data_IF_213669289500
#
_entry.id   IF_213669289500
#
_cell.length_a   1.000
_cell.length_b   1.000
_cell.length_c   1.000
_cell.angle_alpha   90.00
_cell.angle_beta   90.00
_cell.angle_gamma   90.00
#
_symmetry.space_group_name_H-M   'P 1'
#
loop_
_entity.id
_entity.type
_entity.pdbx_description
1 polymer ?
#
# COMPACT_ATOMS: atom_id res chain seq x y z
N UNK A 1 -21.72 -10.03 -11.90
CA UNK A 1 -21.25 -8.86 -11.47
C UNK A 1 -19.74 -8.81 -11.17
N UNK A 2 -18.76 -9.98 -11.47
CA UNK A 2 -17.41 -10.26 -11.15
C UNK A 2 -16.67 -8.49 -11.19
N UNK A 3 -16.28 -7.85 -10.37
CA UNK A 3 -15.53 -6.88 -10.35
C UNK A 3 -14.23 -6.95 -10.17
N UNK A 4 -13.55 -6.50 -11.00
CA UNK A 4 -11.95 -6.99 -11.24
C UNK A 4 -11.14 -5.92 -10.75
N UNK A 5 -10.69 -5.86 -9.43
CA UNK A 5 -9.37 -4.72 -9.23
C UNK A 5 -8.43 -4.41 -9.97
N UNK A 6 -7.80 -4.28 -10.83
CA UNK A 6 -6.92 -3.95 -11.36
C UNK A 6 -5.03 -2.95 -10.91
N UNK A 7 -5.95 -2.25 -10.37
CA UNK A 7 -4.79 -1.04 -9.64
C UNK A 7 -5.39 -0.76 -8.25
N UNK A 8 -4.24 0.02 -8.35
CA UNK A 8 -4.47 0.96 -6.76
C UNK A 8 -4.08 2.20 -7.49
N UNK A 9 -5.38 3.08 -7.17
CA UNK A 9 -5.44 4.39 -7.60
C UNK A 9 -5.56 5.78 -6.22
N UNK A 10 -4.49 5.92 -6.19
CA UNK A 10 -4.28 7.21 -5.42
C UNK A 10 -4.25 8.76 -5.31
N UNK A 11 -5.59 9.23 -4.71
CA UNK A 11 -5.46 11.05 -4.95
C UNK A 11 -4.70 12.07 -3.99
N UNK A 12 -4.32 13.00 -4.26
CA UNK A 12 -4.16 13.66 -3.33
C UNK A 12 -5.05 14.27 -2.90
N UNK A 13 -5.31 14.90 -1.47
CA UNK A 13 -6.42 15.59 -0.93
C UNK A 13 -6.03 17.05 -1.32
N UNK A 14 -6.49 18.14 -2.47
CA UNK A 14 -6.56 19.23 -2.56
C UNK A 14 -5.62 19.73 -3.53
N UNK A 15 -4.95 18.59 -4.40
CA UNK A 15 -5.01 18.92 -6.32
C UNK A 15 -5.33 18.25 -6.84
N UNK A 16 -6.58 18.50 -7.51
CA UNK A 16 -7.23 18.15 -8.75
C UNK A 16 -6.33 18.01 -10.22
N UNK A 17 -5.30 18.48 -10.01
CA UNK A 17 -4.49 18.91 -11.25
C UNK A 17 -3.63 17.85 -11.81
N UNK A 18 -3.35 16.71 -11.09
CA UNK A 18 -2.22 15.57 -11.11
C UNK A 18 -3.35 14.42 -11.46
N UNK A 19 -2.82 13.41 -12.64
CA UNK A 19 -3.13 12.54 -12.08
C UNK A 19 -2.58 11.39 -10.85
N UNK A 20 -3.70 10.93 -10.61
CA UNK A 20 -3.57 10.18 -9.38
C UNK A 20 -2.55 8.62 -9.74
N UNK A 21 -1.35 8.98 -8.73
CA UNK A 21 -0.78 7.79 -8.76
C UNK A 21 -1.34 6.37 -8.93
N UNK A 22 -0.94 5.59 -9.73
CA UNK A 22 -1.63 4.63 -10.07
C UNK A 22 -0.56 3.17 -9.77
N UNK A 23 -0.64 2.95 -9.29
CA UNK A 23 0.14 1.65 -8.91
C UNK A 23 -1.08 -0.12 -9.58
N UNK A 24 -0.44 -0.38 -10.96
CA UNK A 24 -1.14 -2.08 -11.56
C UNK A 24 -0.50 -3.11 -10.33
N UNK A 25 -1.55 -3.89 -10.33
CA UNK A 25 -1.58 -5.02 -8.91
C UNK A 25 -0.53 -6.29 -9.40
N UNK A 26 -0.17 -6.41 -10.62
CA UNK A 26 0.32 -7.50 -11.13
C UNK A 26 1.86 -6.91 -11.24
N UNK A 27 2.49 -5.64 -10.71
CA UNK A 27 3.35 -5.15 -10.95
C UNK A 27 4.26 -5.54 -9.26
N UNK A 28 3.27 -5.83 -8.51
CA UNK A 28 3.44 -5.51 -6.77
C UNK A 28 4.23 -6.49 -6.62
N UNK A 29 5.80 -6.24 -6.25
CA UNK A 29 6.61 -7.18 -5.88
C UNK A 29 6.80 -7.70 -4.32
N UNK A 30 6.50 -6.69 -3.60
CA UNK A 30 6.00 -6.81 -1.78
C UNK A 30 5.53 -5.64 -1.35
N UNK A 31 5.09 -6.23 -0.03
CA UNK A 31 4.12 -5.25 0.28
C UNK A 31 4.91 -5.48 2.02
N UNK A 32 5.15 -4.41 2.66
CA UNK A 32 5.51 -4.19 3.61
C UNK A 32 4.50 -3.39 4.99
N UNK A 33 4.36 -4.21 6.02
CA UNK A 33 3.42 -3.75 7.33
C UNK A 33 4.88 -2.65 7.63
N UNK A 34 5.17 -1.26 8.24
CA UNK A 34 5.65 -0.99 8.98
C UNK A 34 5.06 0.04 10.46
N UNK A 35 5.68 -0.90 10.82
CA UNK A 35 4.89 -0.74 12.55
C UNK A 35 6.11 0.50 13.46
N UNK A 36 5.40 1.85 14.05
CA UNK A 36 6.23 2.69 14.71
C UNK A 36 6.43 2.38 16.02
N UNK A 37 7.64 1.94 16.87
CA UNK A 37 7.71 1.91 18.05
C UNK A 37 6.85 2.30 18.73
N UNK A 38 6.13 2.30 19.66
CA UNK A 38 4.57 2.38 20.49
C UNK A 38 4.69 3.83 20.91
N UNK A 39 5.90 3.84 21.63
CA UNK A 39 6.22 5.11 22.08
C UNK A 39 6.38 6.42 21.40
N UNK A 40 7.25 6.36 20.22
CA UNK A 40 7.10 7.40 18.99
C UNK A 40 5.86 7.57 18.23
N UNK A 41 4.98 6.37 18.40
CA UNK A 41 3.24 6.43 17.87
C UNK A 41 2.60 7.53 18.36
N UNK A 42 2.80 7.28 20.54
CA UNK A 42 2.21 8.31 20.85
C UNK A 42 2.56 9.75 21.41
N UNK A 43 4.07 10.03 20.68
CA UNK A 43 4.33 11.39 20.79
C UNK A 43 4.73 12.42 19.30
N UNK A 44 4.06 11.21 18.58
CA UNK A 44 4.29 11.84 17.21
C UNK A 44 3.26 12.31 16.23
N UNK A 45 2.30 11.52 16.99
CA UNK A 45 1.32 10.82 16.18
C UNK A 45 1.26 10.25 15.05
N UNK A 46 2.29 9.29 14.80
CA UNK A 46 2.31 8.95 13.37
C UNK A 46 1.98 7.21 13.53
N UNK A 47 0.96 7.12 12.65
CA UNK A 47 0.17 6.23 12.45
C UNK A 47 0.86 4.88 11.46
N UNK A 48 0.41 3.94 11.90
CA UNK A 48 1.19 2.54 11.17
C UNK A 48 1.16 3.01 9.71
N UNK A 49 2.47 2.54 8.91
CA UNK A 49 2.69 2.98 7.61
C UNK A 49 2.58 1.52 6.85
N UNK A 50 2.39 1.75 5.39
CA UNK A 50 2.60 0.70 4.44
C UNK A 50 4.01 0.87 3.27
N UNK A 51 4.67 0.21 3.41
CA UNK A 51 5.67 -0.02 2.19
C UNK A 51 5.43 -0.90 0.97
N UNK A 52 5.21 -0.13 -0.48
CA UNK A 52 5.18 -0.70 -1.45
C UNK A 52 6.31 -1.34 -2.30
N UNK A 53 6.66 -2.52 -2.87
CA UNK A 53 7.63 -2.29 -3.69
C UNK A 53 6.99 -2.64 -5.25
N UNK A 54 7.21 -1.81 -6.35
CA UNK A 54 6.53 -2.04 -7.50
C UNK A 54 7.86 -2.20 -8.89
N UNK A 55 7.54 -3.04 -9.72
CA UNK A 55 8.58 -3.33 -11.01
C UNK A 55 8.35 -1.93 -11.55
N UNK A 56 9.97 -1.72 -12.12
CA UNK A 56 10.16 -0.43 -12.78
C UNK A 56 9.86 0.72 -11.80
N UNK A 57 9.90 0.78 -10.76
CA UNK A 57 10.45 2.10 -9.69
C UNK A 57 11.56 1.58 -8.97
N UNK A 58 12.15 2.58 -9.12
CA UNK A 58 13.96 2.86 -8.17
C UNK A 58 13.26 2.59 -6.54
N UNK A 59 12.56 3.51 -6.64
CA UNK A 59 12.19 3.49 -5.07
C UNK A 59 10.60 2.78 -4.37
N UNK A 60 10.85 2.48 -3.31
CA UNK A 60 8.89 2.00 -2.64
C UNK A 60 8.25 2.54 -2.64
N UNK A 61 6.62 2.57 -2.71
CA UNK A 61 6.16 3.96 -2.34
C UNK A 61 5.31 3.53 -1.27
N UNK A 62 5.67 4.45 -0.30
CA UNK A 62 5.29 4.83 1.16
C UNK A 62 3.70 5.22 1.81
N UNK A 63 2.88 4.79 2.59
CA UNK A 63 1.84 5.09 2.54
C UNK A 63 2.00 5.42 4.29
N UNK A 64 1.65 6.56 4.78
CA UNK A 64 1.94 7.12 5.79
C UNK A 64 0.38 7.47 6.47
N UNK A 65 0.55 7.21 8.03
CA UNK A 65 -0.59 7.08 8.58
C UNK A 65 -2.05 7.00 7.98
N UNK A 66 -1.59 5.61 8.03
CA UNK A 66 -2.88 4.54 7.47
C UNK A 66 -3.64 4.12 8.50
N UNK A 67 -4.64 4.35 8.70
CA UNK A 67 -5.50 4.23 10.19
C UNK A 67 -6.40 3.01 9.90
N UNK A 68 -6.56 2.30 8.88
CA UNK A 68 -6.86 0.99 8.67
C UNK A 68 -5.90 0.24 8.07
N UNK A 69 -4.83 0.30 8.35
CA UNK A 69 -3.63 -0.31 8.00
C UNK A 69 -4.16 -1.90 7.60
N UNK A 70 -3.88 -2.52 8.72
CA UNK A 70 -4.18 -3.99 8.61
C UNK A 70 -5.19 -5.10 7.89
N UNK A 71 -6.29 -4.10 7.95
CA UNK A 71 -7.47 -4.50 7.00
C UNK A 71 -7.03 -4.02 5.09
N UNK A 72 -6.54 -2.92 5.10
CA UNK A 72 -5.70 -2.70 3.69
C UNK A 72 -5.04 -3.43 3.11
N UNK A 73 -3.85 -4.02 3.77
CA UNK A 73 -2.99 -5.07 3.44
C UNK A 73 -3.73 -6.30 3.56
N UNK A 74 -4.66 -6.65 4.32
CA UNK A 74 -5.69 -7.99 3.93
C UNK A 74 -6.19 -7.92 2.66
N UNK A 75 -6.89 -6.70 2.26
CA UNK A 75 -7.60 -6.91 0.80
C UNK A 75 -6.69 -6.77 -0.01
N UNK A 76 -5.74 -5.98 -0.03
CA UNK A 76 -4.88 -5.96 -0.86
C UNK A 76 -3.90 -7.65 -1.48
N UNK A 77 -3.40 -8.12 -0.59
CA UNK A 77 -3.12 -9.62 -0.21
C UNK A 77 -4.25 -10.64 -1.34
N UNK A 78 -5.64 -10.36 -0.82
CA UNK A 78 -6.48 -11.38 -1.68
C UNK A 78 -6.56 -10.94 -3.07
N UNK A 79 -6.15 -9.58 -3.19
CA UNK A 79 -6.42 -9.19 -5.00
C UNK A 79 -5.23 -9.26 -5.48
N UNK A 80 -3.95 -9.04 -4.95
CA UNK A 80 -2.43 -9.73 -5.52
C UNK A 80 -2.74 -11.10 -5.41
N UNK A 81 -3.03 -12.08 -4.67
CA UNK A 81 -2.89 -13.29 -4.70
C UNK A 81 -3.94 -14.32 -6.17
N UNK A 82 -4.94 -13.42 -6.27
CA UNK A 82 -5.86 -13.72 -7.66
C UNK A 82 -4.94 -13.44 -8.66
N UNK A 83 -4.16 -12.45 -8.57
CA UNK A 83 -3.37 -11.90 -10.33
C UNK A 83 -1.90 -12.05 -10.27
N UNK A 84 -1.13 -12.08 -8.85
CA UNK A 84 0.34 -12.16 -9.09
C UNK A 84 0.52 -12.74 -7.82
N UNK A 85 0.21 -13.60 -8.17
CA UNK A 85 0.89 -15.18 -6.59
C UNK A 85 2.24 -14.98 -6.37
N UNK A 86 2.90 -14.14 -7.10
CA UNK A 86 4.65 -13.73 -6.71
C UNK A 86 4.59 -13.00 -5.92
N UNK A 87 3.55 -11.98 -5.43
CA UNK A 87 3.69 -10.92 -4.38
C UNK A 87 3.98 -11.20 -2.80
N UNK A 88 5.24 -10.95 -2.05
CA UNK A 88 5.66 -11.25 -0.79
C UNK A 88 4.91 -10.07 0.38
N UNK A 89 4.34 -10.79 1.10
CA UNK A 89 3.66 -9.43 2.09
C UNK A 89 4.84 -10.39 3.12
N UNK A 90 5.11 -9.13 4.47
CA UNK A 90 5.85 -9.14 5.35
C UNK A 90 5.57 -8.47 6.62
N UNK A 91 5.09 -9.01 7.09
CA UNK A 91 4.75 -8.45 8.70
C UNK A 91 5.99 -7.68 9.32
N UNK A 92 5.41 -6.85 10.15
CA UNK A 92 6.54 -5.87 10.78
C UNK A 92 5.97 -5.32 12.38
#
# INVERSE_FOLDING_TARGET
MRVHFRALVFKQKGKAEHPAPLLVVEDIKSVRKISILRTLSLLAGTRKSIEIVVSGRSKPVQFIGVAKRDDFVMRLEVVCRTRNSSTIFHDG
#
